data_IF_055216208423
#
_entry.id   IF_055216208423
#
_cell.length_a   1.000
_cell.length_b   1.000
_cell.length_c   1.000
_cell.angle_alpha   90.00
_cell.angle_beta   90.00
_cell.angle_gamma   90.00
#
_symmetry.space_group_name_H-M   'P 1'
#
loop_
_entity.id
_entity.type
_entity.pdbx_description
1 polymer ?
#
# COMPACT_ATOMS: atom_id res chain seq x y z
N UNK A 1 2.76 19.33 4.29
CA UNK A 1 1.50 19.08 3.17
C UNK A 1 2.39 18.47 1.81
N UNK A 2 2.15 17.12 2.01
CA UNK A 2 3.14 16.64 1.03
C UNK A 2 2.48 16.30 -0.10
N UNK A 3 2.37 17.15 -1.59
CA UNK A 3 1.99 16.21 -2.85
C UNK A 3 0.75 16.51 -3.29
N UNK A 4 0.25 17.60 -3.15
CA UNK A 4 -0.39 18.61 -4.36
C UNK A 4 -0.20 18.71 -5.76
N UNK A 5 1.10 18.89 -5.59
CA UNK A 5 1.70 19.33 -7.38
C UNK A 5 2.72 18.61 -7.68
N UNK A 6 2.77 17.27 -7.46
CA UNK A 6 3.66 16.29 -7.60
C UNK A 6 3.49 14.70 -7.09
N UNK A 7 2.96 14.38 -8.13
CA UNK A 7 2.93 12.80 -8.35
C UNK A 7 4.20 12.29 -7.53
N UNK A 8 4.07 11.31 -6.28
CA UNK A 8 5.06 10.51 -6.01
C UNK A 8 5.59 9.70 -7.00
N UNK A 9 7.02 9.62 -7.39
CA UNK A 9 7.72 8.50 -8.44
C UNK A 9 7.13 7.18 -7.71
N UNK A 10 7.53 7.20 -6.69
CA UNK A 10 7.61 5.27 -5.91
C UNK A 10 6.23 4.77 -6.23
N UNK A 11 4.98 6.05 -5.87
CA UNK A 11 3.68 5.91 -6.24
C UNK A 11 3.07 5.56 -7.52
N UNK A 12 3.45 6.18 -8.60
CA UNK A 12 3.39 5.89 -9.78
C UNK A 12 4.14 4.80 -10.30
N UNK A 13 5.40 4.46 -10.24
CA UNK A 13 5.70 3.32 -10.56
C UNK A 13 5.02 2.00 -10.19
N UNK A 14 4.40 2.07 -8.76
CA UNK A 14 3.51 1.22 -7.89
C UNK A 14 2.64 1.09 -9.10
N UNK A 15 1.61 1.75 -9.36
CA UNK A 15 0.56 2.05 -10.12
C UNK A 15 0.89 1.60 -11.55
N UNK A 16 2.12 1.80 -12.41
CA UNK A 16 2.33 1.02 -13.49
C UNK A 16 2.42 -0.45 -13.56
N UNK A 17 2.87 -0.53 -12.35
CA UNK A 17 2.83 -2.55 -12.56
C UNK A 17 1.51 -3.17 -12.12
N UNK A 18 0.68 -1.82 -11.55
CA UNK A 18 -0.69 -2.93 -10.55
C UNK A 18 -1.26 -3.92 -11.39
N UNK A 19 -1.54 -4.06 -12.89
CA UNK A 19 -2.34 -4.58 -13.42
C UNK A 19 -1.60 -5.95 -13.58
N UNK A 20 -0.51 -6.42 -14.14
CA UNK A 20 0.56 -7.10 -14.14
C UNK A 20 0.71 -7.82 -12.57
N UNK A 21 0.39 -7.13 -11.66
CA UNK A 21 0.54 -7.65 -9.88
C UNK A 21 -0.77 -8.32 -9.76
N UNK A 22 -2.00 -7.74 -10.30
CA UNK A 22 -3.12 -8.04 -9.75
C UNK A 22 -3.69 -9.30 -10.97
N UNK A 23 -3.22 -9.99 -12.27
CA UNK A 23 -3.42 -10.52 -13.39
C UNK A 23 -3.28 -12.43 -12.47
N UNK A 24 -2.44 -12.49 -11.64
CA UNK A 24 -2.04 -13.97 -11.26
C UNK A 24 -3.37 -14.16 -10.33
N UNK A 25 -4.38 -13.52 -9.68
CA UNK A 25 -5.60 -13.71 -9.03
C UNK A 25 -6.45 -14.56 -10.09
N UNK A 26 -6.71 -15.70 -9.49
CA UNK A 26 -7.78 -16.74 -9.80
C UNK A 26 -9.07 -16.03 -9.80
N UNK A 27 -9.30 -15.43 -8.87
CA UNK A 27 -10.56 -14.64 -8.77
C UNK A 27 -10.41 -13.01 -8.79
N UNK A 28 -11.09 -12.31 -9.53
CA UNK A 28 -10.93 -10.98 -9.16
C UNK A 28 -11.06 -10.65 -7.38
N UNK A 29 -9.92 -9.67 -7.26
CA UNK A 29 -10.03 -9.27 -5.98
C UNK A 29 -10.86 -8.40 -5.42
N UNK A 30 -11.79 -8.54 -4.80
CA UNK A 30 -12.81 -7.35 -3.94
C UNK A 30 -12.48 -5.90 -3.44
N UNK A 31 -11.49 -6.27 -2.43
CA UNK A 31 -11.37 -5.66 -1.14
C UNK A 31 -9.80 -5.07 -1.33
N UNK A 32 -9.50 -3.77 -1.36
CA UNK A 32 -8.27 -3.38 -1.23
C UNK A 32 -8.11 -2.43 0.21
N UNK A 33 -6.75 -2.51 0.53
CA UNK A 33 -6.18 -1.64 1.59
C UNK A 33 -5.18 -0.77 1.05
N UNK A 34 -5.07 0.50 1.54
CA UNK A 34 -4.28 1.74 0.92
C UNK A 34 -3.91 1.83 2.69
N UNK A 35 -2.35 1.17 2.65
CA UNK A 35 -2.29 1.49 4.11
C UNK A 35 -0.03 2.40 4.30
N UNK A 36 -0.98 3.41 5.17
CA UNK A 36 -0.69 4.56 4.79
C UNK A 36 -0.22 5.60 3.83
N UNK A 37 -1.48 5.70 3.23
CA UNK A 37 -2.31 6.34 1.89
C UNK A 37 -1.78 8.01 1.44
N UNK A 38 -1.38 8.70 2.32
CA UNK A 38 -1.64 9.77 2.38
C UNK A 38 -2.29 10.66 2.02
N UNK A 39 -2.63 11.27 0.43
CA UNK A 39 -4.21 12.04 0.43
C UNK A 39 -4.68 11.39 -0.76
N UNK A 40 -4.44 9.15 -0.97
CA UNK A 40 -5.21 8.43 -1.21
C UNK A 40 -4.60 8.19 -2.78
N UNK A 41 -3.42 8.57 -3.36
CA UNK A 41 -3.22 8.58 -4.80
C UNK A 41 -3.41 6.85 -5.37
N UNK A 42 -2.85 6.20 -4.72
CA UNK A 42 -2.77 4.67 -4.34
C UNK A 42 -4.17 4.02 -5.25
N UNK A 43 -5.15 4.16 -4.23
CA UNK A 43 -6.05 4.08 -3.73
C UNK A 43 -7.43 4.67 -5.12
N UNK A 44 -7.40 5.54 -5.21
CA UNK A 44 -7.57 6.10 -6.46
C UNK A 44 -7.50 5.69 -7.59
N UNK A 45 -6.66 5.70 -7.87
CA UNK A 45 -5.81 5.19 -9.27
C UNK A 45 -6.27 3.33 -9.22
N UNK A 46 -5.78 2.99 -8.42
CA UNK A 46 -6.29 1.28 -8.16
C UNK A 46 -8.10 1.04 -8.51
N UNK A 47 -8.65 2.10 -8.06
CA UNK A 47 -10.10 1.64 -8.08
C UNK A 47 -10.61 1.49 -9.55
N UNK A 48 -9.69 1.77 -10.63
CA UNK A 48 -10.11 1.29 -12.08
C UNK A 48 -10.45 0.17 -12.23
N UNK A 49 -9.73 -0.74 -11.50
CA UNK A 49 -9.40 -2.23 -11.30
C UNK A 49 -10.68 -3.19 -10.75
N UNK A 50 -11.58 -2.15 -10.73
CA UNK A 50 -12.94 -3.09 -10.21
C UNK A 50 -13.15 -3.52 -8.85
N UNK A 51 -12.04 -2.72 -7.93
CA UNK A 51 -12.14 -3.48 -6.56
C UNK A 51 -13.97 -3.11 -5.83
N UNK A 52 -14.80 -3.31 -5.45
CA UNK A 52 -15.93 -3.68 -4.67
C UNK A 52 -15.86 -2.53 -3.18
N UNK A 53 -14.85 -2.52 -2.82
CA UNK A 53 -14.69 -2.12 -1.58
C UNK A 53 -13.21 -1.49 -1.42
N UNK A 54 -13.25 -0.36 -1.10
CA UNK A 54 -11.88 0.01 -1.06
C UNK A 54 -11.51 0.85 0.40
N UNK A 55 -10.34 0.95 1.36
CA UNK A 55 -10.17 1.36 2.25
C UNK A 55 -8.83 1.88 2.50
N UNK A 56 -8.66 3.15 2.86
CA UNK A 56 -7.81 3.42 3.30
C UNK A 56 -6.91 4.10 4.38
N UNK A 57 -5.93 4.19 5.01
CA UNK A 57 -5.35 4.53 6.64
C UNK A 57 -4.34 5.33 6.34
N UNK A 58 -4.57 6.34 7.31
CA UNK A 58 -3.22 7.39 7.64
C UNK A 58 -2.79 7.69 9.56
N UNK A 59 -1.82 7.69 9.88
CA UNK A 59 -1.61 8.58 11.03
C UNK A 59 -1.70 10.06 11.28
N UNK A 60 -1.75 10.85 9.92
CA UNK A 60 -1.33 12.06 9.59
C UNK A 60 -2.76 12.47 9.36
N UNK A 61 -3.42 13.28 10.20
CA UNK A 61 -4.50 13.88 10.12
C UNK A 61 -5.09 14.71 8.64
N UNK A 62 -4.30 15.61 8.44
CA UNK A 62 -4.23 16.55 7.32
C UNK A 62 -4.06 15.27 5.87
N UNK A 63 -3.19 14.38 6.48
CA UNK A 63 -3.49 13.36 4.70
C UNK A 63 -5.18 12.70 4.80
N UNK A 64 -5.64 12.39 6.07
CA UNK A 64 -6.61 11.53 5.73
C UNK A 64 -7.96 12.51 5.36
N UNK A 65 -7.89 13.79 6.24
CA UNK A 65 -8.52 15.09 5.59
C UNK A 65 -8.49 15.17 3.74
N UNK A 66 -7.30 15.11 3.13
CA UNK A 66 -6.91 15.06 1.84
C UNK A 66 -7.88 13.94 1.16
N UNK A 67 -7.17 12.56 1.92
CA UNK A 67 -8.07 11.63 1.29
C UNK A 67 -9.32 11.36 1.34
N UNK A 68 -9.79 11.85 2.26
CA UNK A 68 -11.50 12.07 2.33
C UNK A 68 -12.05 12.96 1.13
N UNK A 69 -11.61 13.94 1.03
CA UNK A 69 -12.01 14.72 0.02
C UNK A 69 -11.90 14.14 -1.47
N UNK A 70 -10.31 13.46 -1.76
CA UNK A 70 -10.13 12.51 -2.52
C UNK A 70 -11.42 11.89 -3.09
N UNK A 71 -11.34 10.67 -1.79
CA UNK A 71 -12.60 9.45 -1.93
C UNK A 71 -13.73 10.17 -2.90
N UNK A 72 -14.22 11.14 -1.93
CA UNK A 72 -15.64 11.81 -1.89
C UNK A 72 -15.76 12.20 -3.65
N UNK A 73 -14.93 12.78 -4.11
CA UNK A 73 -14.77 13.26 -6.15
C UNK A 73 -14.55 12.23 -6.69
N UNK A 74 -13.88 11.01 -6.34
CA UNK A 74 -13.39 10.03 -7.86
C UNK A 74 -13.40 8.88 -7.11
N UNK A 75 -14.36 8.15 -6.08
CA UNK A 75 -14.85 6.94 -5.83
C UNK A 75 -16.27 7.00 -5.83
N UNK A 76 -16.72 5.85 -6.35
CA UNK A 76 -18.45 5.83 -6.21
C UNK A 76 -18.51 4.18 -5.70
N UNK A 77 -17.35 3.04 -5.21
CA UNK A 77 -17.83 2.24 -4.91
C UNK A 77 -17.86 2.43 -3.16
N UNK A 78 -18.19 1.98 -2.33
CA UNK A 78 -18.10 1.95 -0.82
C UNK A 78 -17.07 2.11 -0.41
N UNK A 79 -16.50 3.13 0.07
CA UNK A 79 -14.88 3.66 0.81
C UNK A 79 -15.33 4.13 2.16
N UNK A 80 -13.57 4.16 2.76
CA UNK A 80 -13.73 4.82 4.23
C UNK A 80 -11.86 5.07 4.37
N UNK A 81 -12.05 6.26 5.01
CA UNK A 81 -10.62 6.27 5.27
C UNK A 81 -10.32 6.61 7.06
N UNK A 82 -9.44 5.52 7.35
CA UNK A 82 -9.19 5.18 9.06
C UNK A 82 -8.17 5.76 9.60
N UNK A 83 -8.68 6.48 10.58
CA UNK A 83 -7.20 7.27 11.47
C UNK A 83 -6.81 6.04 11.70
N UNK A 84 -5.16 5.71 11.69
CA UNK A 84 -4.70 4.44 12.15
C UNK A 84 -3.22 4.46 12.06
N UNK A 85 -2.41 4.33 13.08
CA UNK A 85 -0.81 4.08 12.86
C UNK A 85 -0.94 2.77 12.80
N UNK A 86 -0.16 2.53 10.74
CA UNK A 86 0.04 1.52 9.95
C UNK A 86 -1.39 0.82 10.20
N UNK A 87 -2.33 1.17 10.10
CA UNK A 87 -3.53 0.55 10.28
C UNK A 87 -4.41 -0.25 11.58
N UNK A 88 -3.45 0.30 12.60
CA UNK A 88 -3.55 -0.22 14.02
C UNK A 88 -5.15 -0.37 14.30
N UNK A 89 -6.00 0.28 13.48
CA UNK A 89 -7.73 0.55 13.66
C UNK A 89 -8.36 -0.08 13.07
N UNK A 90 -7.61 -1.26 12.31
CA UNK A 90 -8.64 -2.07 10.81
C UNK A 90 -8.86 -2.83 11.15
N UNK A 91 -9.73 -4.29 11.86
CA UNK A 91 -9.76 -5.50 11.95
C UNK A 91 -10.12 -6.03 10.76
N UNK A 92 -10.42 -5.50 9.76
CA UNK A 92 -11.19 -6.72 8.49
C UNK A 92 -9.69 -6.95 8.11
N UNK A 93 -9.70 -8.01 6.96
CA UNK A 93 -8.77 -8.52 6.53
C UNK A 93 -9.18 -7.89 4.52
N UNK A 94 -8.03 -7.66 3.87
CA UNK A 94 -8.34 -7.09 2.00
C UNK A 94 -7.44 -8.52 1.52
N UNK A 95 -8.16 -8.42 0.09
CA UNK A 95 -7.50 -8.72 -0.83
C UNK A 95 -6.47 -8.77 -1.09
N UNK A 96 -6.75 -6.99 -1.65
CA UNK A 96 -4.89 -6.42 -2.14
C UNK A 96 -4.50 -5.41 -1.09
N UNK A 97 -3.37 -5.53 -0.08
CA UNK A 97 -2.97 -4.74 0.12
C UNK A 97 -1.63 -3.75 -0.49
N UNK A 98 -2.25 -2.42 -0.83
CA UNK A 98 -0.49 -1.53 -1.48
C UNK A 98 -0.48 -0.79 -0.52
N UNK A 99 0.97 -0.77 -0.37
CA UNK A 99 1.80 0.18 0.47
C UNK A 99 2.72 1.18 -0.38
N UNK A 100 3.05 2.29 -0.03
CA UNK A 100 4.18 2.92 -0.72
C UNK A 100 4.61 3.77 0.96
N UNK A 101 5.49 3.35 1.85
CA UNK A 101 5.60 3.26 3.54
C UNK A 101 6.69 4.90 3.76
N UNK A 102 6.72 5.50 4.33
CA UNK A 102 7.29 6.62 4.43
C UNK A 102 8.61 6.75 4.73
N UNK A 103 9.11 5.77 4.16
CA UNK A 103 10.67 5.67 4.48
C UNK A 103 11.26 6.27 3.52
N UNK A 104 11.89 7.52 4.03
CA UNK A 104 13.13 8.32 3.87
C UNK A 104 14.49 7.91 3.59
N UNK A 105 14.99 8.30 2.36
CA UNK A 105 15.88 7.80 1.54
C UNK A 105 17.50 8.54 2.49
N UNK A 106 18.63 7.68 3.16
CA UNK A 106 19.87 8.12 3.44
C UNK A 106 20.02 7.65 5.03
N UNK A 107 19.04 7.05 5.98
CA UNK A 107 19.91 6.84 6.92
C UNK A 107 19.17 5.45 7.61
N UNK A 108 19.86 4.82 8.69
CA UNK A 108 19.51 3.50 9.24
C UNK A 108 17.86 3.52 8.84
N UNK A 109 16.79 2.83 8.19
CA UNK A 109 15.64 2.96 8.27
C UNK A 109 15.33 2.27 9.62
N UNK A 110 14.28 3.51 10.64
CA UNK A 110 14.47 2.63 12.10
C UNK A 110 13.23 1.06 11.38
N UNK A 111 14.22 0.81 11.77
CA UNK A 111 13.52 -0.93 11.66
C UNK A 111 12.67 -1.22 11.89
N UNK A 112 12.31 -0.34 12.78
CA UNK A 112 10.83 -0.39 14.03
C UNK A 112 9.36 0.10 13.17
N UNK A 113 9.80 0.61 12.07
CA UNK A 113 8.81 1.32 11.48
C UNK A 113 8.67 0.59 9.96
N UNK A 114 9.67 -0.27 9.40
CA UNK A 114 9.78 -1.11 8.51
C UNK A 114 8.79 -2.63 9.02
N UNK A 115 8.86 -2.63 10.22
CA UNK A 115 8.66 -4.27 10.18
C UNK A 115 7.30 -4.03 11.47
N UNK A 116 6.94 -2.79 11.69
CA UNK A 116 5.41 -2.30 12.01
C UNK A 116 4.51 -2.38 10.81
N UNK A 117 4.70 -2.10 9.77
CA UNK A 117 3.95 -1.76 8.50
C UNK A 117 4.20 -3.63 7.96
N UNK A 118 5.04 -4.31 8.21
CA UNK A 118 4.64 -5.31 7.66
C UNK A 118 4.01 -6.51 8.30
N UNK A 119 4.37 -6.47 9.84
CA UNK A 119 3.33 -6.71 10.65
C UNK A 119 2.01 -6.34 10.75
N UNK A 120 1.56 -5.20 10.53
CA UNK A 120 -0.04 -5.18 10.05
C UNK A 120 -0.25 -5.22 8.74
N UNK A 121 0.84 -5.37 8.03
CA UNK A 121 0.33 -5.56 6.66
C UNK A 121 0.08 -7.49 6.85
N UNK A 122 0.50 -7.99 7.60
CA UNK A 122 0.39 -9.20 7.66
C UNK A 122 -0.74 -9.87 8.52
N UNK A 123 -0.95 -8.91 9.38
CA UNK A 123 -2.50 -9.03 10.01
C UNK A 123 -3.92 -9.03 9.15
N UNK A 124 -3.35 -8.18 8.56
CA UNK A 124 -5.00 -7.16 7.29
C UNK A 124 -4.76 -8.27 6.31
N UNK A 125 -3.73 -8.91 5.87
CA UNK A 125 -4.18 -9.38 4.62
C UNK A 125 -4.70 -10.50 4.91
N UNK A 126 -6.09 -10.74 3.61
CA UNK A 126 -6.46 -12.13 3.69
C UNK A 126 -5.42 -13.72 2.87
N UNK A 127 -6.04 -14.43 3.66
CA UNK A 127 -5.45 -15.70 3.42
C UNK A 127 -4.31 -16.02 1.46
N UNK A 128 -5.52 -15.64 0.75
CA UNK A 128 -5.52 -15.56 -0.54
C UNK A 128 -5.17 -14.29 -1.10
N UNK A 129 -4.81 -13.06 -0.42
CA UNK A 129 -4.60 -12.18 -0.46
C UNK A 129 -2.98 -11.96 -0.54
N UNK A 130 -2.83 -10.45 -1.78
CA UNK A 130 -1.65 -10.39 -2.16
C UNK A 130 -1.24 -8.82 -1.63
N UNK A 131 0.02 -8.49 -1.23
CA UNK A 131 0.76 -7.17 -1.06
C UNK A 131 1.30 -6.69 -1.65
N UNK A 132 1.30 -5.69 -1.96
CA UNK A 132 2.65 -4.89 -2.98
C UNK A 132 3.10 -3.61 -1.97
N UNK A 133 4.23 -3.28 -1.69
CA UNK A 133 5.01 -2.68 -1.44
C UNK A 133 5.71 -2.13 -2.61
N UNK A 134 5.93 -0.56 -2.75
CA UNK A 134 7.25 0.00 -3.02
C UNK A 134 8.12 1.14 -2.29
N UNK A 135 9.26 0.74 -2.16
CA UNK A 135 10.52 1.27 -1.37
C UNK A 135 11.08 1.68 -2.26
N UNK A 136 12.30 2.56 -1.92
CA UNK A 136 13.46 2.98 -2.62
C UNK A 136 14.55 1.96 -2.54
N UNK A 137 15.52 1.83 -3.32
CA UNK A 137 16.02 0.80 -4.21
C UNK A 137 16.70 0.12 -2.59
N UNK A 138 17.47 0.71 -2.36
CA UNK A 138 18.36 0.59 -0.82
C UNK A 138 17.96 0.12 0.24
N UNK A 139 16.59 0.31 0.36
CA UNK A 139 15.33 -0.18 1.27
C UNK A 139 15.60 -1.75 1.42
N UNK A 140 16.28 -2.59 2.19
CA UNK A 140 16.09 -4.26 1.94
C UNK A 140 14.86 -4.48 3.34
N UNK A 141 13.45 -3.89 2.66
CA UNK A 141 12.66 -4.23 2.87
C UNK A 141 12.05 -5.93 2.71
N UNK A 142 12.52 -6.83 1.77
CA UNK A 142 12.30 -7.68 1.54
C UNK A 142 13.28 -8.67 2.58
N UNK A 143 14.14 -8.64 3.08
CA UNK A 143 15.14 -9.31 4.15
C UNK A 143 13.66 -8.99 5.32
N UNK A 144 13.15 -8.42 6.58
CA UNK A 144 12.11 -8.41 7.12
C UNK A 144 11.55 -8.96 6.75
N UNK A 145 10.87 -8.98 5.72
CA UNK A 145 9.43 -9.27 5.10
C UNK A 145 9.07 -11.07 5.25
N UNK A 146 10.88 -11.42 4.89
CA UNK A 146 10.27 -12.97 5.30
C UNK A 146 10.23 -13.83 6.92
N UNK A 147 10.12 -12.51 7.65
CA UNK A 147 10.37 -13.19 8.93
C UNK A 147 8.80 -13.29 9.41
N UNK A 148 7.80 -12.25 8.23
CA UNK A 148 6.28 -12.44 8.58
C UNK A 148 5.81 -12.93 7.21
N UNK A 149 5.83 -13.32 5.93
CA UNK A 149 5.66 -13.47 4.85
C UNK A 149 6.28 -14.95 4.22
N UNK A 150 5.44 -15.93 3.92
CA UNK A 150 6.17 -17.43 2.90
C UNK A 150 6.85 -16.75 1.93
N UNK A 151 5.89 -15.89 0.93
CA UNK A 151 6.52 -15.49 -0.53
C UNK A 151 6.76 -13.73 -0.47
N UNK A 152 8.06 -13.97 -0.42
CA UNK A 152 8.40 -12.02 -0.95
C UNK A 152 9.40 -12.32 -2.10
N UNK A 153 9.19 -11.70 -2.82
CA UNK A 153 9.30 -11.31 -4.35
C UNK A 153 9.95 -10.21 -4.92
N UNK A 154 10.68 -9.47 -5.37
CA UNK A 154 10.94 -8.01 -6.00
C UNK A 154 10.54 -8.35 -7.04
N UNK A 155 9.19 -7.97 -7.80
CA UNK A 155 8.84 -7.81 -8.85
C UNK A 155 9.26 -7.30 -10.07
N UNK A 156 9.65 -5.98 -9.57
CA UNK A 156 10.76 -4.79 -10.36
C UNK A 156 11.58 -4.04 -10.05
N UNK A 157 12.33 -3.27 -10.04
CA UNK A 157 13.49 -2.13 -10.16
C UNK A 157 14.00 -1.43 -11.11
N UNK A 158 13.59 -0.36 -10.97
CA UNK A 158 13.86 0.84 -11.67
C UNK A 158 14.79 1.68 -11.55
N UNK A 159 15.87 1.42 -10.38
CA UNK A 159 17.04 1.55 -10.33
C UNK A 159 16.62 2.98 -9.33
N UNK A 160 15.74 3.34 -8.76
CA UNK A 160 15.09 4.40 -7.80
C UNK A 160 14.97 3.48 -7.01
N UNK A 161 13.57 2.61 -7.28
CA UNK A 161 12.49 2.17 -7.02
C UNK A 161 12.22 0.43 -7.11
N UNK A 162 12.02 -0.03 -5.88
CA UNK A 162 11.65 -1.28 -6.22
C UNK A 162 10.24 -2.12 -5.95
N UNK A 163 9.44 -2.50 -6.64
CA UNK A 163 7.97 -2.98 -6.01
C UNK A 163 8.52 -4.66 -5.44
N UNK A 164 7.75 -4.95 -4.16
CA UNK A 164 7.90 -5.81 -3.50
C UNK A 164 6.46 -6.33 -3.28
N UNK A 165 6.26 -7.80 -3.49
CA UNK A 165 4.94 -8.51 -3.72
C UNK A 165 5.51 -9.40 -1.92
N UNK A 166 4.17 -9.31 -1.78
CA UNK A 166 4.07 -10.55 -0.14
C UNK A 166 2.66 -11.00 -0.35
N UNK A 167 3.23 -12.71 0.01
CA UNK A 167 1.61 -13.15 0.29
C UNK A 167 1.91 -14.53 1.39
N UNK A 168 0.73 -14.99 2.58
CA UNK A 168 1.00 -15.74 3.18
C UNK A 168 1.41 -17.45 2.59
#
# INVERSE_FOLDING_TARGET
MFGWDKIDRGSAFLIDHLGAFLAPFSTPPESLLDLGCGYGYLACEASRHGFSEIVASDNNAAAISACRENFARLLTVPNRVVAGDAGSNIEQRFDVLLCNPPFHAGFSVDDRLGIKFLRNARRLLAISGRALFVVNRFIALEKYARDYFKRVDVIADNGAYKLITLSH
#
